data_IF_836937660064
#
_entry.id   IF_836937660064
#
_cell.length_a   1.000
_cell.length_b   1.000
_cell.length_c   1.000
_cell.angle_alpha   90.00
_cell.angle_beta   90.00
_cell.angle_gamma   90.00
#
_symmetry.space_group_name_H-M   'P 1'
#
loop_
_entity.id
_entity.type
_entity.pdbx_description
1 polymer ?
#
# COMPACT_ATOMS: atom_id res chain seq x y z
N UNK A 1 -8.97 -41.92 -21.58
CA UNK A 1 -8.23 -41.31 -21.66
C UNK A 1 -8.64 -40.19 -20.02
N UNK A 2 -7.78 -40.38 -19.21
CA UNK A 2 -7.78 -39.40 -17.73
C UNK A 2 -6.43 -38.81 -17.83
N UNK A 3 -6.98 -37.36 -18.12
CA UNK A 3 -6.76 -35.91 -17.89
C UNK A 3 -6.17 -36.34 -16.29
N UNK A 4 -4.93 -36.00 -16.16
CA UNK A 4 -4.27 -36.30 -14.76
C UNK A 4 -3.78 -34.57 -14.66
N UNK A 5 -4.96 -34.19 -14.10
CA UNK A 5 -5.05 -32.82 -13.32
C UNK A 5 -3.85 -32.56 -12.18
N UNK A 6 -2.72 -32.36 -12.34
CA UNK A 6 -2.02 -31.40 -11.95
C UNK A 6 -2.25 -30.54 -10.95
N UNK A 7 -2.84 -30.87 -9.84
CA UNK A 7 -2.85 -29.93 -8.22
C UNK A 7 -1.70 -28.86 -8.62
N UNK A 8 -1.85 -27.40 -8.46
CA UNK A 8 -0.64 -26.75 -8.35
C UNK A 8 -0.33 -26.85 -6.99
N UNK A 9 1.04 -27.41 -6.70
CA UNK A 9 1.79 -27.70 -6.11
C UNK A 9 1.86 -26.62 -4.48
N UNK A 10 1.66 -25.19 -4.84
CA UNK A 10 1.44 -24.03 -4.12
C UNK A 10 0.74 -23.06 -4.53
N UNK A 11 -0.51 -22.86 -4.05
CA UNK A 11 -1.21 -21.76 -4.65
C UNK A 11 -1.31 -20.85 -3.53
N UNK A 12 -0.94 -19.41 -3.82
CA UNK A 12 -0.44 -18.25 -2.39
C UNK A 12 -1.37 -16.97 -2.78
N UNK A 13 -2.42 -16.62 -1.61
CA UNK A 13 -3.23 -15.43 -1.76
C UNK A 13 -2.28 -14.26 -1.76
N UNK A 14 -2.52 -13.35 -2.49
CA UNK A 14 -1.79 -12.20 -2.75
C UNK A 14 -2.79 -11.28 -1.22
N UNK A 15 -2.20 -10.79 0.07
CA UNK A 15 -2.88 -10.35 0.82
C UNK A 15 -3.21 -8.64 0.50
N UNK A 16 -3.08 -8.41 -0.51
CA UNK A 16 -3.07 -6.80 -1.12
C UNK A 16 -4.58 -6.57 -1.64
N UNK A 17 -4.34 -7.83 -3.02
CA UNK A 17 -5.47 -7.64 -3.83
C UNK A 17 -6.70 -9.16 -3.70
N UNK A 18 -6.82 -9.77 -3.18
CA UNK A 18 -7.15 -10.85 -2.55
C UNK A 18 -7.21 -12.16 -3.55
N UNK A 19 -6.51 -11.90 -4.31
CA UNK A 19 -6.50 -13.16 -5.72
C UNK A 19 -5.28 -13.84 -5.61
N UNK A 20 -5.72 -15.34 -5.66
CA UNK A 20 -5.13 -16.33 -5.52
C UNK A 20 -4.33 -16.84 -6.73
N UNK A 21 -2.99 -17.27 -6.17
CA UNK A 21 -2.34 -16.90 -7.54
C UNK A 21 -1.32 -18.37 -7.63
N UNK A 22 -1.17 -19.03 -8.74
CA UNK A 22 -1.12 -20.84 -8.64
C UNK A 22 0.44 -21.34 -9.26
N UNK A 23 1.15 -19.98 -9.69
CA UNK A 23 2.17 -20.30 -10.16
C UNK A 23 3.33 -19.62 -9.80
N UNK A 24 4.48 -19.91 -9.88
CA UNK A 24 5.98 -18.42 -8.62
C UNK A 24 5.89 -18.01 -9.29
N UNK A 25 6.01 -18.36 -10.82
CA UNK A 25 6.14 -16.44 -11.99
C UNK A 25 5.08 -16.03 -12.07
N UNK A 26 3.84 -16.41 -12.23
CA UNK A 26 2.67 -15.13 -11.92
C UNK A 26 2.92 -14.31 -10.39
N UNK A 27 3.23 -15.18 -9.32
CA UNK A 27 3.43 -14.68 -8.12
C UNK A 27 4.43 -13.37 -8.26
N UNK A 28 5.73 -13.94 -8.65
CA UNK A 28 6.62 -12.57 -8.78
C UNK A 28 6.65 -11.16 -10.12
N UNK A 29 5.46 -11.59 -10.47
CA UNK A 29 4.95 -10.83 -11.64
C UNK A 29 4.25 -10.34 -11.06
N UNK A 30 2.94 -10.14 -10.04
CA UNK A 30 1.77 -10.37 -9.38
C UNK A 30 2.50 -8.98 -7.89
N UNK A 31 3.84 -9.76 -7.58
CA UNK A 31 4.56 -8.86 -6.63
C UNK A 31 5.57 -7.45 -6.94
N UNK A 32 5.62 -8.10 -8.53
CA UNK A 32 6.16 -6.72 -9.12
C UNK A 32 5.46 -5.34 -9.82
N UNK A 33 3.60 -6.41 -9.87
CA UNK A 33 2.79 -5.39 -10.22
C UNK A 33 2.44 -4.22 -8.99
N UNK A 34 2.44 -5.03 -7.63
CA UNK A 34 2.17 -4.16 -6.42
C UNK A 34 3.16 -3.77 -6.50
N UNK A 35 4.50 -3.74 -6.52
CA UNK A 35 5.47 -2.53 -6.28
C UNK A 35 5.58 -1.68 -7.13
N UNK A 36 5.44 -1.66 -8.55
CA UNK A 36 5.18 -0.30 -9.22
C UNK A 36 3.76 0.17 -9.44
N UNK A 37 2.91 -0.71 -8.72
CA UNK A 37 1.06 0.10 -8.47
C UNK A 37 0.72 -0.63 -7.51
N UNK A 38 1.20 0.12 -6.42
CA UNK A 38 0.62 -0.07 -5.12
C UNK A 38 -0.60 0.06 -5.03
N UNK A 39 -1.42 -0.73 -5.38
CA UNK A 39 -3.13 -1.18 -5.33
C UNK A 39 -2.98 -2.17 -4.12
N UNK A 40 -3.57 -1.39 -3.05
CA UNK A 40 -4.48 -1.67 -1.42
C UNK A 40 -3.91 -1.89 -0.55
N UNK A 41 -3.85 -1.49 0.26
CA UNK A 41 -3.86 -1.59 1.65
C UNK A 41 -2.03 -0.80 2.02
N UNK A 42 -2.12 0.47 2.42
CA UNK A 42 -0.94 0.80 3.30
C UNK A 42 -1.31 0.69 4.62
N UNK A 43 -1.98 0.17 5.20
CA UNK A 43 -2.36 -0.05 6.67
C UNK A 43 -2.06 -1.73 6.87
N UNK A 44 -1.98 -2.52 8.11
CA UNK A 44 -1.66 -3.36 8.50
C UNK A 44 -2.96 -4.60 7.77
N UNK A 45 -2.10 -5.51 7.71
CA UNK A 45 -3.01 -6.90 7.01
C UNK A 45 -3.32 -7.54 8.35
N UNK A 46 -4.67 -8.06 8.47
CA UNK A 46 -4.79 -8.42 10.05
C UNK A 46 -6.02 -9.44 8.96
N UNK A 47 -4.98 -11.03 9.51
CA UNK A 47 -5.45 -12.19 8.98
C UNK A 47 -5.61 -12.72 10.55
N UNK A 48 -7.43 -13.23 10.67
CA UNK A 48 -8.16 -13.95 11.78
C UNK A 48 -7.26 -13.58 12.84
N UNK A 49 -7.38 -12.45 13.24
CA UNK A 49 -6.70 -11.04 13.84
C UNK A 49 -5.06 -11.45 14.63
N UNK A 50 -4.87 -12.07 13.63
CA UNK A 50 -2.79 -12.04 13.71
C UNK A 50 -2.23 -11.01 12.41
N UNK A 51 -0.96 -10.34 12.69
CA UNK A 51 -0.71 -9.32 11.78
C UNK A 51 -0.15 -9.91 11.08
N UNK A 52 -0.96 -10.60 9.53
CA UNK A 52 0.14 -10.71 8.48
C UNK A 52 0.98 -10.38 7.96
N UNK A 53 0.57 -8.38 7.58
CA UNK A 53 2.02 -7.64 7.26
C UNK A 53 1.64 -6.35 7.97
N UNK A 54 3.20 -6.08 8.27
CA UNK A 54 3.25 -4.69 8.82
C UNK A 54 2.50 -3.41 7.80
N UNK A 55 2.28 -2.33 8.49
CA UNK A 55 2.28 -1.16 7.41
C UNK A 55 3.26 -1.05 6.89
N UNK A 56 2.93 -0.06 5.17
CA UNK A 56 3.80 -0.12 4.23
C UNK A 56 3.37 1.78 4.35
N UNK A 57 4.85 2.60 4.58
CA UNK A 57 4.16 4.04 4.17
C UNK A 57 4.30 4.25 2.71
N UNK A 58 3.18 4.95 1.80
CA UNK A 58 2.44 5.31 0.74
C UNK A 58 3.44 6.11 -0.38
N UNK A 59 4.09 7.11 1.17
CA UNK A 59 5.60 8.63 0.30
C UNK A 59 6.26 7.58 0.00
N UNK A 60 7.17 6.99 1.16
CA UNK A 60 8.52 5.73 1.03
C UNK A 60 8.57 4.91 -0.26
N UNK A 61 7.35 4.31 -0.19
CA UNK A 61 6.97 3.41 -1.73
C UNK A 61 6.96 3.94 -3.11
N UNK A 62 6.29 5.23 -3.00
CA UNK A 62 6.57 6.04 -3.84
C UNK A 62 7.94 6.37 -4.41
N UNK A 63 8.25 6.77 -3.66
CA UNK A 63 10.45 7.15 -4.02
C UNK A 63 11.18 5.50 -3.88
N UNK A 64 10.48 4.62 -4.15
CA UNK A 64 10.92 2.94 -4.25
C UNK A 64 12.00 2.49 -3.13
N UNK A 65 11.29 2.81 -1.98
CA UNK A 65 11.63 3.10 -0.50
C UNK A 65 10.75 1.70 0.37
N UNK A 66 11.20 0.90 0.69
CA UNK A 66 10.05 0.08 1.57
C UNK A 66 10.16 -0.44 2.64
N UNK A 67 9.87 0.96 3.63
CA UNK A 67 9.91 0.83 5.23
C UNK A 67 8.58 0.46 5.25
N UNK A 68 8.79 -0.52 6.55
CA UNK A 68 7.95 -1.25 7.30
C UNK A 68 7.53 -0.99 8.73
N UNK A 69 6.28 -0.66 9.26
CA UNK A 69 6.12 -0.01 10.36
C UNK A 69 4.82 -0.47 11.15
N UNK A 70 5.45 -1.35 11.91
CA UNK A 70 4.51 -1.97 13.23
C UNK A 70 3.80 -1.47 14.22
N UNK A 71 4.32 -0.42 14.45
CA UNK A 71 3.50 0.64 15.71
C UNK A 71 2.40 1.29 14.90
N UNK A 72 1.83 1.26 15.21
CA UNK A 72 0.68 2.72 14.92
C UNK A 72 1.01 4.03 14.53
N UNK A 73 1.34 4.45 15.81
CA UNK A 73 1.71 6.28 16.19
C UNK A 73 2.73 6.02 15.55
N UNK A 74 3.47 5.18 15.45
CA UNK A 74 4.91 5.52 14.81
C UNK A 74 4.88 5.95 12.75
N UNK A 75 3.70 4.80 12.43
CA UNK A 75 3.68 4.63 11.52
C UNK A 75 2.40 6.08 10.72
N UNK A 76 1.66 6.48 11.65
CA UNK A 76 1.20 7.55 11.77
C UNK A 76 2.19 9.05 11.66
N UNK A 77 3.25 9.46 12.76
CA UNK A 77 3.86 10.14 13.04
C UNK A 77 4.91 10.01 11.33
N UNK A 78 5.48 9.43 10.81
CA UNK A 78 6.16 9.17 9.90
C UNK A 78 5.70 9.61 8.82
N UNK A 79 4.02 9.27 8.81
CA UNK A 79 3.00 9.97 7.75
C UNK A 79 3.10 11.95 7.47
N UNK A 80 2.77 11.79 8.92
CA UNK A 80 2.49 13.53 8.86
C UNK A 80 3.94 13.86 8.56
N UNK A 81 5.57 13.25 9.04
CA UNK A 81 6.15 14.00 8.53
C UNK A 81 6.54 14.33 6.82
N UNK A 82 6.11 13.49 5.84
CA UNK A 82 6.05 13.65 4.74
C UNK A 82 4.79 14.66 4.27
N UNK A 83 3.92 14.76 4.99
CA UNK A 83 2.53 15.81 4.44
C UNK A 83 3.70 17.10 5.09
N UNK A 84 4.04 17.53 6.42
CA UNK A 84 4.90 17.85 6.15
C UNK A 84 5.95 18.98 5.72
N UNK A 85 6.52 17.91 4.84
CA UNK A 85 7.73 18.21 4.18
C UNK A 85 6.82 18.96 2.75
N UNK A 86 5.87 18.52 1.96
CA UNK A 86 5.16 18.66 1.10
C UNK A 86 5.05 19.55 1.32
N UNK A 87 4.39 20.81 2.59
CA UNK A 87 3.63 21.86 2.82
C UNK A 87 5.18 23.10 3.13
N UNK A 88 6.23 22.43 3.44
CA UNK A 88 7.49 23.12 3.32
C UNK A 88 7.92 23.37 1.84
N UNK A 89 7.75 22.38 1.10
CA UNK A 89 8.31 22.08 -0.31
C UNK A 89 7.33 22.95 -1.38
N UNK A 90 5.94 22.99 -1.12
CA UNK A 90 5.15 23.31 -2.54
C UNK A 90 4.94 24.59 -1.45
N UNK A 91 5.50 26.02 -2.93
CA UNK A 91 4.94 27.55 -2.90
C UNK A 91 3.30 27.64 -3.31
N UNK A 92 2.49 26.31 -3.69
CA UNK A 92 1.54 26.28 -4.13
C UNK A 92 0.17 26.03 -3.21
N UNK A 93 0.55 25.85 -2.47
CA UNK A 93 -0.49 24.76 -0.71
C UNK A 93 -0.99 23.79 -1.39
N UNK A 94 -1.46 23.46 -2.81
CA UNK A 94 -1.31 21.78 -2.32
C UNK A 94 -0.92 20.73 -2.10
N UNK A 95 -1.29 20.21 -1.98
CA UNK A 95 -0.52 18.41 -1.27
C UNK A 95 -1.43 17.16 -2.12
N UNK A 96 -0.33 17.08 -2.24
CA UNK A 96 -0.99 15.28 -2.99
C UNK A 96 -0.59 13.71 -2.44
N UNK A 97 -1.54 13.16 -2.64
CA UNK A 97 -1.11 11.76 -2.50
C UNK A 97 -0.91 11.22 -3.14
N UNK A 98 0.80 10.38 -2.39
CA UNK A 98 1.83 9.64 -3.29
C UNK A 98 0.97 8.62 -4.19
N UNK A 99 0.19 7.84 -4.02
CA UNK A 99 -0.79 7.08 -4.87
C UNK A 99 -1.02 7.70 -6.11
N UNK A 100 -0.32 7.05 -7.12
CA UNK A 100 -0.73 7.62 -9.10
C UNK A 100 -1.87 7.65 -9.12
N UNK A 101 -2.50 6.95 -8.87
CA UNK A 101 -4.54 7.17 -9.29
C UNK A 101 -5.01 8.21 -8.55
N UNK A 102 -4.24 8.70 -7.25
CA UNK A 102 -4.50 9.78 -6.54
C UNK A 102 -4.03 10.82 -7.39
N UNK A 103 -3.26 11.15 -8.23
CA UNK A 103 -2.01 12.44 -8.50
C UNK A 103 -2.86 13.34 -9.24
N UNK A 104 -3.76 12.66 -9.41
CA UNK A 104 -4.26 14.59 -10.23
C UNK A 104 -4.98 15.45 -9.17
N UNK A 105 -5.46 14.97 -8.27
CA UNK A 105 -6.12 15.87 -6.85
C UNK A 105 -5.14 16.69 -5.90
N UNK A 106 -5.29 18.03 -6.14
CA UNK A 106 -4.68 18.12 -4.65
C UNK A 106 -6.03 18.81 -3.82
N UNK A 107 -4.81 18.87 -2.38
CA UNK A 107 -5.87 18.66 -1.08
C UNK A 107 -5.22 19.84 -0.18
N UNK A 108 -6.24 19.99 0.51
CA UNK A 108 -5.72 20.74 1.75
C UNK A 108 -5.26 19.80 2.86
N UNK A 109 -4.03 20.20 3.89
CA UNK A 109 -4.30 18.95 4.96
C UNK A 109 -5.17 17.88 5.25
N UNK A 110 -6.03 18.79 5.86
CA UNK A 110 -7.29 18.18 6.33
C UNK A 110 -7.69 17.34 5.34
N UNK A 111 -8.14 17.31 4.15
CA UNK A 111 -8.62 16.87 3.00
C UNK A 111 -7.79 15.73 2.50
N UNK A 112 -6.45 15.64 2.49
CA UNK A 112 -5.58 14.61 2.67
C UNK A 112 -5.59 13.82 3.69
N UNK A 113 -5.62 14.01 4.97
CA UNK A 113 -5.86 13.10 5.94
C UNK A 113 -6.87 12.34 5.99
N UNK A 114 -8.08 13.06 5.66
CA UNK A 114 -9.29 12.45 5.28
C UNK A 114 -9.05 11.45 3.85
N UNK A 115 -8.40 11.42 2.89
CA UNK A 115 -8.62 10.82 1.69
C UNK A 115 -7.94 9.82 1.89
N UNK A 116 -6.61 9.73 2.99
CA UNK A 116 -5.86 8.80 3.45
C UNK A 116 -6.43 7.66 4.20
N UNK A 117 -7.27 8.23 4.94
CA UNK A 117 -8.01 7.52 5.85
C UNK A 117 -9.00 6.66 5.06
N UNK A 118 -10.17 7.34 4.45
CA UNK A 118 -11.13 7.01 3.53
C UNK A 118 -10.73 5.79 2.72
N UNK A 119 -9.56 6.25 1.93
CA UNK A 119 -9.25 5.66 0.71
C UNK A 119 -8.11 4.65 0.91
N UNK A 120 -7.31 4.96 1.68
CA UNK A 120 -6.14 4.04 1.74
C UNK A 120 -6.07 3.39 3.01
N UNK A 121 -6.83 3.55 4.00
CA UNK A 121 -7.18 2.56 5.43
C UNK A 121 -6.25 3.25 6.56
N UNK A 122 -5.54 4.86 6.18
CA UNK A 122 -4.38 5.15 6.90
C UNK A 122 -5.11 6.10 8.26
N UNK A 123 -5.31 5.08 9.13
CA UNK A 123 -6.43 6.19 10.82
C UNK A 123 -5.56 6.68 11.02
N UNK A 124 -5.59 8.21 11.16
CA UNK A 124 -5.00 9.74 12.06
C UNK A 124 -5.63 9.63 13.60
#
# INVERSE_FOLDING_TARGET
>A
MYTQATIPTQIRLCVECKVWVSTDLEWIKHNELHAHNPSIVYGPVIAEGILAAPRRCPYCTKQGMYLQIENHSKYVEHIEEHVRQQMADNSDSELHCPHYSCAHMGFDKRRLLSHLDKVHGISF
#
